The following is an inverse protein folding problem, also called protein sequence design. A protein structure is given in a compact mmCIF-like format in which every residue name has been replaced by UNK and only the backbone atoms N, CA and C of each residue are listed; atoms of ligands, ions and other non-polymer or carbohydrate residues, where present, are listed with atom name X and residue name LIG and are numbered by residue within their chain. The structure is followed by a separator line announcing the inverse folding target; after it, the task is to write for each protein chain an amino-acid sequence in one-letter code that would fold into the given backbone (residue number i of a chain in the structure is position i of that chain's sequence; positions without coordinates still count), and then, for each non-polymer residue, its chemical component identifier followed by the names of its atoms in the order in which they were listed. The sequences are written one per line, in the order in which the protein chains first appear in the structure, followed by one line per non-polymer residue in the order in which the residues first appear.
data_IF_541714539604
#
_entry.id   IF_541714539604
#
_cell.length_a   1.000
_cell.length_b   1.000
_cell.length_c   1.000
_cell.angle_alpha   90.00
_cell.angle_beta   90.00
_cell.angle_gamma   90.00
#
_symmetry.space_group_name_H-M   'P 1'
#
loop_
_entity.id
_entity.type
_entity.pdbx_description
1 polymer ?
#
# COMPACT_ATOMS: atom_id res chain seq x y z
N UNK A 1 8.94 -24.75 0.26
CA UNK A 1 9.84 -22.91 -0.34
C UNK A 1 9.34 -22.40 -0.12
N UNK A 2 10.51 -20.82 0.43
CA UNK A 2 10.18 -20.08 1.03
C UNK A 2 10.52 -19.15 -0.13
N UNK A 3 9.06 -17.81 -0.18
CA UNK A 3 9.34 -16.58 -1.82
C UNK A 3 10.32 -15.40 -0.77
N UNK A 4 11.03 -15.11 -1.49
CA UNK A 4 12.20 -13.59 -1.22
C UNK A 4 11.67 -12.93 -2.43
N UNK A 5 11.48 -11.67 -2.15
CA UNK A 5 11.03 -10.41 -3.09
C UNK A 5 12.47 -9.75 -2.87
N UNK A 6 12.75 -9.37 -4.24
CA UNK A 6 13.82 -8.22 -4.29
C UNK A 6 13.47 -7.03 -5.60
N UNK A 7 13.10 -6.02 -5.33
CA UNK A 7 12.92 -4.56 -6.47
C UNK A 7 14.29 -4.22 -6.97
N UNK A 8 14.45 -4.10 -8.71
CA UNK A 8 15.57 -4.04 -9.20
C UNK A 8 14.92 -3.57 -10.70
N UNK A 9 16.19 -2.29 -11.26
CA UNK A 9 16.17 -2.02 -12.29
C UNK A 9 16.97 -3.25 -13.24
N UNK A 10 16.25 -3.32 -14.46
CA UNK A 10 17.02 -4.08 -15.05
C UNK A 10 18.00 -3.14 -16.40
N UNK A 11 19.07 -2.92 -16.29
CA UNK A 11 20.05 -2.14 -17.15
C UNK A 11 20.22 -2.85 -18.65
N UNK A 12 20.80 -1.74 -18.83
CA UNK A 12 21.34 -2.11 -20.63
C UNK A 12 22.03 -3.30 -21.36
N UNK A 13 22.60 -3.78 -19.72
CA UNK A 13 23.48 -5.13 -19.58
C UNK A 13 22.14 -6.35 -19.55
N UNK A 14 20.99 -6.46 -19.20
CA UNK A 14 19.93 -7.20 -19.36
C UNK A 14 20.35 -8.37 -17.67
N UNK A 15 21.43 -8.61 -16.91
CA UNK A 15 21.61 -8.66 -16.06
C UNK A 15 21.05 -8.73 -15.02
N UNK A 16 20.78 -9.91 -14.36
CA UNK A 16 20.08 -9.59 -12.75
C UNK A 16 20.92 -9.83 -11.44
N UNK A 17 21.60 -9.49 -10.71
CA UNK A 17 22.30 -9.62 -9.73
C UNK A 17 21.55 -9.99 -8.42
N UNK A 18 21.71 -10.99 -7.33
CA UNK A 18 20.02 -11.46 -6.59
C UNK A 18 21.24 -11.33 -5.60
N UNK A 19 22.47 -10.41 -4.89
CA UNK A 19 23.08 -10.29 -3.46
C UNK A 19 22.34 -9.87 -2.53
N UNK A 20 21.31 -9.59 -2.27
CA UNK A 20 20.39 -9.26 -1.21
C UNK A 20 19.42 -10.69 -0.99
N UNK A 21 19.40 -11.27 -1.48
CA UNK A 21 18.66 -12.93 -1.36
C UNK A 21 19.49 -13.72 -0.66
N UNK A 22 18.66 -14.42 0.52
CA UNK A 22 19.28 -15.02 1.44
C UNK A 22 19.37 -16.36 1.12
N UNK A 23 20.21 -17.22 -0.31
CA UNK A 23 20.77 -17.96 -1.19
C UNK A 23 21.87 -18.26 -0.77
N UNK A 24 22.38 -19.31 -0.93
CA UNK A 24 24.02 -20.09 -0.86
C UNK A 24 24.26 -20.51 -2.29
N UNK A 25 25.82 -20.55 -2.88
CA UNK A 25 26.24 -21.06 -3.59
C UNK A 25 26.03 -22.87 -3.70
N UNK A 26 25.21 -23.00 -4.75
CA UNK A 26 24.59 -23.99 -5.22
C UNK A 26 22.85 -24.67 -4.97
N UNK A 27 22.58 -23.50 -3.72
CA UNK A 27 21.13 -23.82 -3.81
C UNK A 27 20.43 -23.92 -4.85
N UNK A 28 19.11 -24.61 -5.45
CA UNK A 28 18.69 -24.53 -6.27
C UNK A 28 16.59 -23.92 -6.11
N UNK A 29 16.50 -22.74 -6.97
CA UNK A 29 15.68 -22.07 -6.80
C UNK A 29 14.93 -21.33 -7.58
N UNK A 30 13.81 -21.24 -7.79
CA UNK A 30 12.50 -21.05 -8.50
C UNK A 30 13.05 -19.68 -8.76
N UNK A 31 12.82 -18.67 -9.80
CA UNK A 31 13.06 -17.25 -10.25
C UNK A 31 11.82 -16.86 -10.86
N UNK A 32 11.14 -15.73 -10.38
CA UNK A 32 9.92 -15.08 -10.95
C UNK A 32 10.23 -13.97 -11.26
N UNK A 33 10.25 -13.26 -12.83
CA UNK A 33 10.39 -11.75 -12.91
C UNK A 33 9.12 -11.42 -13.90
N UNK A 34 8.37 -10.28 -13.12
CA UNK A 34 7.15 -9.39 -12.80
C UNK A 34 7.42 -8.05 -13.90
N UNK A 35 7.17 -8.02 -15.10
CA UNK A 35 7.40 -6.41 -15.41
C UNK A 35 6.96 -5.88 -14.73
N UNK A 36 6.92 -4.78 -14.17
CA UNK A 36 5.98 -3.76 -13.64
C UNK A 36 5.30 -2.89 -14.47
N UNK A 37 4.09 -2.99 -14.49
CA UNK A 37 3.69 -1.73 -15.49
C UNK A 37 3.74 -0.57 -14.60
N UNK A 38 4.26 0.23 -14.95
CA UNK A 38 4.23 1.44 -14.20
C UNK A 38 2.63 1.79 -14.07
N UNK A 39 2.03 1.52 -12.81
CA UNK A 39 0.55 1.83 -12.76
C UNK A 39 0.45 3.49 -13.43
N UNK A 40 -0.50 3.60 -14.67
CA UNK A 40 -0.17 5.23 -14.40
C UNK A 40 -0.71 5.45 -13.47
N UNK A 41 -0.13 6.49 -12.46
CA UNK A 41 -0.60 7.46 -11.40
C UNK A 41 -1.37 8.24 -12.03
N UNK A 42 -3.03 8.11 -12.51
CA UNK A 42 -3.23 9.17 -12.89
C UNK A 42 -2.78 10.20 -12.35
N UNK A 43 -2.66 11.52 -12.80
CA UNK A 43 -1.93 12.53 -12.13
C UNK A 43 -3.29 13.34 -11.18
N UNK A 44 -4.11 12.46 -10.95
CA UNK A 44 -4.82 12.86 -9.92
C UNK A 44 -3.92 13.21 -8.94
N UNK A 45 -4.06 14.85 -7.94
CA UNK A 45 -3.14 14.88 -7.02
C UNK A 45 -3.25 13.65 -6.31
N UNK A 46 -2.42 13.43 -5.81
CA UNK A 46 -2.65 12.51 -4.54
C UNK A 46 -3.06 13.28 -3.48
N UNK A 47 -4.51 14.18 -3.23
CA UNK A 47 -5.14 14.96 -1.97
C UNK A 47 -4.42 14.33 -0.64
N UNK A 48 -3.49 14.99 0.14
CA UNK A 48 -3.20 14.20 1.41
C UNK A 48 -4.54 14.89 2.09
N UNK A 49 -4.54 13.39 3.07
CA UNK A 49 -6.14 12.96 4.29
C UNK A 49 -6.58 14.06 4.51
N UNK A 50 -5.41 15.19 4.79
CA UNK A 50 -5.85 16.62 5.75
C UNK A 50 -5.87 17.36 4.56
N UNK A 51 -6.42 17.47 3.66
CA UNK A 51 -6.67 18.24 1.97
C UNK A 51 -7.95 17.68 2.07
N UNK A 52 -8.02 16.64 2.12
CA UNK A 52 -9.02 16.06 1.42
C UNK A 52 -10.79 16.06 2.37
N UNK A 53 -9.71 15.83 4.10
CA UNK A 53 -10.94 16.57 5.41
C UNK A 53 -10.92 17.92 5.28
N UNK A 54 -10.21 18.93 4.78
CA UNK A 54 -11.04 20.12 5.05
C UNK A 54 -12.42 20.34 4.02
N UNK A 55 -12.92 19.62 3.65
CA UNK A 55 -14.23 19.57 2.84
C UNK A 55 -14.88 18.97 3.61
N UNK A 56 -14.84 18.46 4.44
CA UNK A 56 -15.80 17.95 5.76
C UNK A 56 -15.78 18.64 7.04
N UNK A 57 -14.94 19.89 7.04
CA UNK A 57 -14.52 20.55 8.23
C UNK A 57 -15.89 21.63 8.42
N UNK A 58 -16.56 21.39 9.81
CA UNK A 58 -17.76 22.08 9.66
C UNK A 58 -19.48 21.83 9.42
N UNK A 59 -18.84 20.68 8.51
CA UNK A 59 -19.95 19.84 7.95
C UNK A 59 -20.90 19.31 8.68
N UNK A 60 -20.79 18.77 9.91
CA UNK A 60 -21.53 18.57 11.26
C UNK A 60 -21.58 19.57 12.47
N UNK A 61 -22.99 20.39 11.86
CA UNK A 61 -23.33 22.20 12.64
C UNK A 61 -24.38 21.05 13.87
N UNK A 62 -24.97 19.73 13.50
CA UNK A 62 -25.75 19.48 14.76
C UNK A 62 -25.23 17.96 15.35
N UNK A 63 -23.78 18.10 15.51
CA UNK A 63 -23.01 16.51 16.02
C UNK A 63 -23.39 17.17 17.99
N UNK A 64 -24.36 16.03 18.43
CA UNK A 64 -23.82 15.93 19.96
C UNK A 64 -22.11 16.49 20.23
N UNK A 65 -22.06 17.23 21.30
CA UNK A 65 -20.79 16.75 21.82
C UNK A 65 -19.74 15.97 22.00
N UNK A 66 -20.30 15.09 22.31
CA UNK A 66 -19.99 13.72 22.44
C UNK A 66 -20.50 12.83 21.02
N UNK A 67 -19.07 12.30 20.36
CA UNK A 67 -19.36 11.19 19.23
C UNK A 67 -19.01 10.46 19.72
N UNK A 68 -18.18 9.79 20.61
CA UNK A 68 -18.06 8.47 21.39
C UNK A 68 -19.24 7.75 21.55
N UNK A 69 -20.39 8.17 21.35
CA UNK A 69 -21.85 7.75 22.44
C UNK A 69 -22.83 7.85 21.57
N UNK A 70 -22.32 7.75 20.06
CA UNK A 70 -23.71 7.49 19.30
C UNK A 70 -24.17 6.39 19.02
N UNK A 71 -25.10 5.76 18.91
CA UNK A 71 -25.87 4.59 19.10
C UNK A 71 -25.66 4.19 17.77
N UNK A 72 -25.51 4.71 16.45
CA UNK A 72 -25.18 4.06 15.52
C UNK A 72 -24.30 3.53 15.23
N UNK A 73 -22.99 3.80 15.99
CA UNK A 73 -21.74 3.28 15.86
C UNK A 73 -22.01 1.97 16.58
N UNK A 74 -22.50 1.85 17.51
CA UNK A 74 -22.59 0.36 18.41
C UNK A 74 -23.81 -0.65 17.73
N UNK A 75 -24.55 -0.69 16.56
CA UNK A 75 -25.42 -0.89 15.58
C UNK A 75 -24.18 -2.03 14.96
N UNK A 76 -24.46 -3.57 15.58
CA UNK A 76 -23.79 -4.92 14.83
C UNK A 76 -22.47 -4.60 16.10
N UNK A 77 -22.16 -3.85 16.08
CA UNK A 77 -20.37 -4.14 17.23
C UNK A 77 -20.43 -5.61 17.40
N UNK A 78 -19.58 -5.98 17.07
CA UNK A 78 -19.16 -7.33 17.74
C UNK A 78 -20.37 -9.11 17.19
N UNK A 79 -21.40 -8.91 16.03
CA UNK A 79 -21.93 -9.66 14.96
C UNK A 79 -20.78 -10.18 14.17
#
# INVERSE_FOLDING_TARGET
MHAHRMETTIDETGAVTLDALPFTPGDEVEIIILKRETAGVSEQPSLSFARAAEAFRGKIKQAPVDLSTNPVYFEDFGK
#
